data_IF_119679834317
#
_entry.id   IF_119679834317
#
_cell.length_a   1.000
_cell.length_b   1.000
_cell.length_c   1.000
_cell.angle_alpha   90.00
_cell.angle_beta   90.00
_cell.angle_gamma   90.00
#
_symmetry.space_group_name_H-M   'P 1'
#
loop_
_entity.id
_entity.type
_entity.pdbx_description
1 polymer ?
#
# COMPACT_ATOMS: atom_id res chain seq x y z
N UNK A 1 -6.50 -15.32 1.73
CA UNK A 1 -6.42 -14.58 3.18
C UNK A 1 -5.95 -13.37 2.72
N UNK A 2 -6.76 -12.89 3.96
CA UNK A 2 -6.61 -10.92 3.64
C UNK A 2 -5.30 -10.73 4.29
N UNK A 3 -4.65 -11.28 5.67
CA UNK A 3 -3.65 -11.15 6.28
C UNK A 3 -2.12 -11.35 5.16
N UNK A 4 -2.28 -12.33 4.68
CA UNK A 4 -1.09 -12.89 3.88
C UNK A 4 -1.10 -11.50 2.85
N UNK A 5 -1.95 -11.24 1.84
CA UNK A 5 -2.10 -10.27 1.07
C UNK A 5 -1.37 -8.79 1.31
N UNK A 6 -1.36 -8.27 2.57
CA UNK A 6 -1.38 -7.41 3.34
C UNK A 6 0.73 -7.97 3.37
N UNK A 7 0.87 -8.88 4.01
CA UNK A 7 2.19 -9.47 4.33
C UNK A 7 3.16 -9.43 2.73
N UNK A 8 2.55 -10.03 1.83
CA UNK A 8 2.98 -9.81 0.62
C UNK A 8 2.93 -8.71 0.08
N UNK A 9 2.32 -7.67 0.37
CA UNK A 9 2.82 -6.58 -0.49
C UNK A 9 3.33 -5.41 0.48
N UNK A 10 3.58 -5.79 2.37
CA UNK A 10 4.73 -5.06 2.77
C UNK A 10 6.17 -5.16 1.99
N UNK A 11 6.02 -6.47 1.86
CA UNK A 11 7.83 -7.21 1.31
C UNK A 11 7.50 -6.72 -0.28
N UNK A 12 6.69 -6.79 -1.13
CA UNK A 12 6.81 -6.14 -2.57
C UNK A 12 7.68 -5.05 -2.87
N UNK A 13 8.13 -5.52 -3.35
CA UNK A 13 9.16 -4.25 -3.84
C UNK A 13 9.09 -3.46 -4.86
N UNK A 14 7.73 -3.67 -6.06
CA UNK A 14 7.83 -2.40 -6.85
C UNK A 14 6.35 -2.09 -6.41
N UNK A 15 5.34 -2.67 -6.11
CA UNK A 15 4.08 -2.74 -5.94
C UNK A 15 3.54 -1.99 -4.37
N UNK A 16 4.64 -2.59 -3.34
CA UNK A 16 4.53 -2.58 -2.45
C UNK A 16 5.15 -1.66 -1.46
N UNK A 17 5.78 -1.44 -0.61
CA UNK A 17 6.82 -1.50 0.47
C UNK A 17 8.67 -1.43 0.37
N UNK A 18 8.09 -2.78 -0.07
CA UNK A 18 9.86 -3.37 -0.66
C UNK A 18 10.60 -3.57 1.28
N UNK A 19 9.99 -3.70 2.34
CA UNK A 19 10.60 -3.84 3.20
C UNK A 19 12.13 -4.87 3.40
N UNK A 20 12.09 -5.93 1.98
CA UNK A 20 13.38 -6.80 2.17
C UNK A 20 14.42 -5.83 1.42
N UNK A 21 14.62 -4.65 0.78
CA UNK A 21 15.30 -3.94 0.05
C UNK A 21 16.11 -3.59 1.45
N UNK A 22 15.95 -3.34 2.60
CA UNK A 22 16.11 -2.67 3.75
C UNK A 22 17.81 -4.06 4.14
N UNK A 23 17.76 -4.88 3.53
CA UNK A 23 18.90 -6.02 3.97
C UNK A 23 19.02 -6.17 5.44
N UNK A 24 18.36 -5.74 6.34
CA UNK A 24 18.65 -5.87 7.54
C UNK A 24 18.97 -7.50 8.11
N UNK A 25 20.02 -7.26 8.78
CA UNK A 25 20.36 -8.42 10.04
C UNK A 25 20.38 -8.75 11.22
N UNK A 26 19.67 -7.14 11.59
CA UNK A 26 19.37 -7.19 12.95
C UNK A 26 18.03 -7.26 13.18
N UNK A 27 17.52 -7.86 14.12
CA UNK A 27 15.91 -8.03 14.48
C UNK A 27 15.39 -6.45 14.95
N UNK A 28 16.34 -5.73 16.00
CA UNK A 28 15.66 -4.60 16.10
C UNK A 28 15.72 -3.58 15.37
N UNK A 29 16.42 -3.57 14.34
CA UNK A 29 16.15 -2.51 13.33
C UNK A 29 15.56 -2.95 12.40
N UNK A 30 15.13 -4.37 11.98
CA UNK A 30 14.11 -5.11 11.43
C UNK A 30 12.26 -4.57 11.86
N UNK A 31 12.35 -4.76 13.47
CA UNK A 31 11.35 -4.16 13.70
C UNK A 31 11.16 -2.87 13.73
N UNK A 32 11.42 -1.98 13.82
CA UNK A 32 11.43 -0.16 13.62
C UNK A 32 11.07 0.07 12.35
N UNK A 33 12.05 -1.07 10.99
CA UNK A 33 11.23 -1.10 10.22
C UNK A 33 9.82 -1.62 9.76
N UNK A 34 9.69 -2.85 10.48
CA UNK A 34 7.78 -3.01 10.24
C UNK A 34 7.13 -2.15 10.88
N UNK A 35 7.55 -1.20 12.25
CA UNK A 35 6.73 -0.27 12.70
C UNK A 35 6.86 0.79 11.30
N UNK A 36 7.87 1.96 10.95
CA UNK A 36 7.54 2.57 9.55
C UNK A 36 6.42 1.94 8.64
N UNK A 37 7.35 0.79 7.95
CA UNK A 37 6.48 -0.05 7.20
C UNK A 37 4.93 -0.49 7.67
N UNK A 38 4.33 -0.34 8.78
CA UNK A 38 2.56 -0.46 9.05
C UNK A 38 2.52 1.13 8.93
N UNK A 39 3.14 2.06 9.42
CA UNK A 39 2.28 3.32 9.48
C UNK A 39 2.50 3.73 8.26
N UNK A 40 3.16 3.35 7.53
CA UNK A 40 3.16 4.20 5.90
C UNK A 40 2.13 3.35 5.62
N UNK A 41 1.68 2.33 5.49
CA UNK A 41 0.66 1.33 4.98
C UNK A 41 -0.51 2.17 5.35
N UNK A 42 -0.85 2.67 6.67
CA UNK A 42 -2.28 3.30 7.31
C UNK A 42 -2.23 4.50 6.48
N UNK A 43 -1.07 5.11 6.84
CA UNK A 43 -1.20 6.65 6.13
C UNK A 43 -1.37 6.07 4.34
N UNK A 44 -1.30 5.27 3.40
CA UNK A 44 -1.57 4.85 2.17
C UNK A 44 -2.99 4.56 2.08
N UNK A 45 -3.22 3.72 3.20
CA UNK A 45 -4.62 3.35 3.47
C UNK A 45 -5.68 4.56 3.60
N UNK A 46 -5.31 5.66 4.41
CA UNK A 46 -6.00 6.88 4.52
C UNK A 46 -6.21 7.73 3.32
N UNK A 47 -5.34 7.57 2.19
CA UNK A 47 -4.72 8.23 1.25
C UNK A 47 -5.77 8.06 -0.12
N UNK A 48 -5.90 6.35 -0.20
CA UNK A 48 -6.82 5.49 -0.66
C UNK A 48 -8.20 6.06 -0.46
N UNK A 49 -8.63 5.82 0.60
CA UNK A 49 -10.11 6.40 1.46
C UNK A 49 -10.37 7.67 0.72
N UNK A 50 -9.86 8.49 0.81
CA UNK A 50 -9.79 10.06 0.40
C UNK A 50 -10.31 10.07 -0.57
N UNK A 51 -9.18 9.01 -1.90
CA UNK A 51 -9.22 9.42 -3.20
C UNK A 51 -10.36 8.61 -3.54
N UNK A 52 -10.66 7.47 -2.85
CA UNK A 52 -12.12 6.91 -3.36
C UNK A 52 -13.59 7.60 -2.87
N UNK A 53 -13.24 8.55 -2.01
CA UNK A 53 -14.23 9.43 -1.46
C UNK A 53 -14.19 10.86 -2.67
N UNK A 54 -13.21 10.95 -3.41
CA UNK A 54 -13.30 12.37 -4.04
C UNK A 54 -13.49 11.12 -5.38
N UNK A 55 -13.70 10.07 -5.95
CA UNK A 55 -14.55 9.65 -6.96
C UNK A 55 -13.17 9.08 -8.17
N UNK A 56 -11.31 9.38 -7.29
CA UNK A 56 -10.67 9.54 -7.92
C UNK A 56 -9.92 7.81 -8.39
N UNK A 57 -10.65 7.40 -7.95
CA UNK A 57 -10.54 5.32 -7.93
C UNK A 57 -10.95 5.02 -9.09
N UNK A 58 -11.81 5.50 -9.61
CA UNK A 58 -11.95 5.44 -11.19
C UNK A 58 -11.09 5.01 -12.51
N UNK A 59 -10.14 6.41 -11.96
CA UNK A 59 -8.81 6.93 -13.21
C UNK A 59 -7.30 5.66 -12.65
N UNK A 60 -7.35 5.21 -11.77
CA UNK A 60 -6.69 3.97 -11.33
C UNK A 60 -7.04 2.75 -11.99
N UNK A 61 -8.12 2.52 -12.53
CA UNK A 61 -8.88 0.97 -12.37
C UNK A 61 -8.91 1.03 -14.41
N UNK A 62 -8.54 -0.06 -15.09
CA UNK A 62 -8.35 0.45 -16.75
C UNK A 62 -10.31 -0.16 -17.01
N UNK A 63 -10.40 -1.22 -15.82
CA UNK A 63 -12.17 -1.60 -16.38
C UNK A 63 -13.69 -0.51 -16.15
N UNK A 64 -14.63 -0.87 -16.60
CA UNK A 64 -15.68 -0.30 -16.78
C UNK A 64 -16.84 -0.64 -15.03
N UNK A 65 -16.28 -1.55 -14.61
CA UNK A 65 -16.61 -1.70 -13.17
C UNK A 65 -17.03 -0.63 -12.24
N UNK A 66 -18.30 -0.21 -12.23
CA UNK A 66 -18.98 0.50 -11.17
C UNK A 66 -18.26 0.55 -9.74
N UNK A 67 -18.20 -0.52 -9.53
CA UNK A 67 -17.75 -1.29 -8.40
C UNK A 67 -15.74 -0.12 -7.69
N UNK A 68 -15.50 -0.21 -6.78
CA UNK A 68 -13.95 -0.03 -6.42
C UNK A 68 -13.36 -1.63 -6.89
N UNK A 69 -11.88 -1.70 -7.21
CA UNK A 69 -11.67 -2.54 -7.65
C UNK A 69 -10.21 -3.25 -6.75
N UNK A 70 -9.76 -1.43 -6.83
CA UNK A 70 -8.44 -2.23 -5.94
C UNK A 70 -8.34 -1.93 -4.37
N UNK A 71 -7.63 -2.46 -3.72
CA UNK A 71 -7.61 -2.13 -2.26
C UNK A 71 -7.30 -0.58 -1.78
N UNK A 72 -7.96 -0.37 -0.53
CA UNK A 72 -7.49 1.73 -0.47
C UNK A 72 -6.20 1.77 -0.75
N UNK A 73 -5.27 0.63 0.45
CA UNK A 73 -3.90 0.74 0.34
C UNK A 73 -3.02 1.00 -1.18
N UNK A 74 -3.72 -0.45 -1.95
CA UNK A 74 -2.93 0.18 -3.46
C UNK A 74 -3.16 1.37 -3.93
N UNK A 75 -4.60 1.69 -3.74
CA UNK A 75 -5.02 2.98 -4.98
C UNK A 75 -4.24 3.78 -3.98
N UNK A 76 -3.92 4.09 -2.89
CA UNK A 76 -3.42 5.34 -1.76
C UNK A 76 -1.65 5.49 -2.41
N UNK A 77 -1.39 3.89 -2.20
CA UNK A 77 0.77 3.89 -3.03
C UNK A 77 0.57 4.81 -4.08
N UNK A 78 -0.51 4.37 -5.12
CA UNK A 78 -1.08 4.69 -6.66
C UNK A 78 -1.43 6.42 -6.82
N UNK A 79 -1.79 7.02 -5.93
CA UNK A 79 -2.00 8.04 -5.57
C UNK A 79 -0.81 9.31 -5.08
N UNK A 80 -0.46 8.65 -4.44
CA UNK A 80 0.91 9.13 -3.67
C UNK A 80 2.19 9.17 -4.27
N UNK A 81 2.32 7.92 -5.47
CA UNK A 81 3.47 7.94 -6.54
C UNK A 81 3.16 8.88 -7.95
N UNK A 82 1.99 9.37 -8.20
CA UNK A 82 1.75 10.03 -9.02
C UNK A 82 1.41 11.55 -9.11
N UNK A 83 0.98 12.26 -8.02
CA UNK A 83 1.41 13.31 -6.67
C UNK A 83 3.20 13.55 -6.48
#
# INVERSE_FOLDING_TARGET
MQIEEDFRSSKNEHYGLGVNRSRSRSAQRFDVLLLIAALASFAAWLVGLAAEHEGRHRHYQPNTAKRRVLSHFFLGLRVLRRE
#
